data_IF_165076040022
#
_entry.id   IF_165076040022
#
_cell.length_a   1.000
_cell.length_b   1.000
_cell.length_c   1.000
_cell.angle_alpha   90.00
_cell.angle_beta   90.00
_cell.angle_gamma   90.00
#
_symmetry.space_group_name_H-M   'P 1'
#
loop_
_entity.id
_entity.type
_entity.pdbx_description
1 polymer ?
#
# COMPACT_ATOMS: atom_id res chain seq x y z
N UNK A 1 -4.62 6.21 3.90
CA UNK A 1 -3.21 6.30 3.32
C UNK A 1 -3.19 7.22 2.00
N UNK A 2 -2.41 7.74 1.61
CA UNK A 2 -2.61 8.83 0.64
C UNK A 2 -1.27 8.47 0.03
N UNK A 3 -1.75 8.20 -1.48
CA UNK A 3 -0.47 7.65 -2.09
C UNK A 3 -0.27 8.97 -3.19
N UNK A 4 1.11 10.01 -3.74
CA UNK A 4 0.72 11.12 -4.72
C UNK A 4 0.96 10.42 -5.77
N UNK A 5 0.63 11.21 -7.01
CA UNK A 5 0.85 10.76 -8.04
C UNK A 5 1.84 10.23 -8.85
N UNK A 6 3.21 11.18 -8.58
CA UNK A 6 4.16 10.82 -8.70
C UNK A 6 4.84 9.56 -8.44
N UNK A 7 4.65 9.30 -7.38
CA UNK A 7 4.73 7.54 -6.55
C UNK A 7 4.34 6.73 -7.11
N UNK A 8 2.53 6.72 -7.04
CA UNK A 8 2.14 5.89 -7.73
C UNK A 8 2.42 5.93 -9.50
N UNK A 9 2.72 6.75 -9.93
CA UNK A 9 3.67 7.03 -11.29
C UNK A 9 4.73 5.81 -11.37
N UNK A 10 5.72 6.32 -9.94
CA UNK A 10 7.26 5.62 -10.75
C UNK A 10 7.49 4.68 -10.15
N UNK A 11 5.83 3.86 -8.87
CA UNK A 11 6.05 2.23 -8.12
C UNK A 11 4.51 1.61 -8.75
N UNK A 12 4.28 2.18 -9.68
CA UNK A 12 3.08 1.71 -10.49
C UNK A 12 3.01 -0.16 -10.15
N UNK A 13 4.03 -0.97 -10.30
CA UNK A 13 4.21 -2.23 -10.45
C UNK A 13 3.38 -2.50 -9.03
N UNK A 14 4.25 -1.95 -8.18
CA UNK A 14 3.83 -2.40 -6.97
C UNK A 14 2.37 -1.71 -6.48
N UNK A 15 2.34 -0.67 -6.74
CA UNK A 15 0.77 -0.55 -5.88
C UNK A 15 -0.38 -0.97 -6.77
N UNK A 16 -0.06 -1.76 -8.19
CA UNK A 16 -1.45 -2.52 -8.87
C UNK A 16 -1.03 -3.83 -8.98
N UNK A 17 0.38 -4.30 -9.14
CA UNK A 17 0.87 -6.03 -9.05
C UNK A 17 0.57 -6.75 -7.82
N UNK A 18 0.88 -6.07 -6.59
CA UNK A 18 1.11 -6.57 -5.42
C UNK A 18 -0.09 -7.13 -5.28
N UNK A 19 -0.18 -8.52 -4.47
CA UNK A 19 -1.37 -8.84 -3.93
C UNK A 19 -1.40 -8.76 -1.82
N UNK A 20 0.05 -8.54 -1.71
CA UNK A 20 0.41 -7.58 -0.49
C UNK A 20 1.56 -6.59 -0.75
N UNK A 21 0.76 -5.58 -0.05
CA UNK A 21 1.77 -3.83 -0.13
C UNK A 21 2.35 -3.15 0.85
N UNK A 22 3.40 -3.72 1.35
CA UNK A 22 4.06 -2.48 2.19
C UNK A 22 3.75 -1.18 1.59
N UNK A 23 3.79 -0.56 2.86
CA UNK A 23 3.45 1.14 2.78
C UNK A 23 4.77 1.76 3.70
N UNK A 24 6.02 2.03 3.28
CA UNK A 24 6.68 3.26 4.22
C UNK A 24 6.29 4.41 4.08
N UNK A 25 5.89 5.12 5.23
CA UNK A 25 5.14 6.93 4.77
C UNK A 25 5.29 7.49 6.20
N UNK A 26 5.04 8.65 5.93
CA UNK A 26 5.06 9.44 6.80
C UNK A 26 3.29 9.73 7.81
N UNK A 27 3.43 9.18 8.96
CA UNK A 27 2.29 9.35 9.84
C UNK A 27 2.36 10.57 9.94
N UNK A 28 0.55 11.33 9.51
CA UNK A 28 0.20 12.75 10.04
C UNK A 28 -1.22 12.71 10.39
N UNK A 29 -1.36 13.34 11.15
CA UNK A 29 -2.72 13.37 12.43
C UNK A 29 -3.12 15.29 12.34
N UNK A 30 -4.32 15.32 11.48
CA UNK A 30 -4.70 16.95 11.25
C UNK A 30 -6.02 17.02 11.81
N UNK A 31 -6.13 17.28 13.27
CA UNK A 31 -7.75 16.97 13.93
C UNK A 31 -7.88 15.79 14.31
N UNK A 32 -9.04 15.08 14.01
CA UNK A 32 -9.43 13.52 14.37
C UNK A 32 -8.90 12.91 13.64
N UNK A 33 -8.78 13.62 11.91
CA UNK A 33 -8.08 12.27 11.10
C UNK A 33 -6.69 12.30 10.43
N UNK A 34 -6.49 11.18 10.91
CA UNK A 34 -5.65 10.79 10.53
C UNK A 34 -5.02 9.88 9.22
N UNK A 35 -3.77 9.96 8.30
CA UNK A 35 -3.80 9.80 7.09
C UNK A 35 -2.05 9.25 7.40
N UNK A 36 -1.59 8.27 6.58
CA UNK A 36 -0.31 7.82 6.49
C UNK A 36 0.14 8.22 4.67
N UNK A 37 0.83 9.40 4.95
CA UNK A 37 1.43 9.69 3.60
C UNK A 37 2.13 8.45 3.14
N UNK A 38 2.32 8.35 1.86
CA UNK A 38 3.20 7.03 1.55
C UNK A 38 4.26 7.93 0.64
N UNK A 39 5.38 7.35 1.03
CA UNK A 39 7.00 7.37 0.53
C UNK A 39 7.51 6.35 -0.57
N UNK A 40 7.12 5.11 0.51
CA UNK A 40 7.61 4.16 -0.54
C UNK A 40 6.52 2.78 -0.40
N UNK A 41 6.62 2.32 -1.50
CA UNK A 41 5.98 0.43 -1.75
C UNK A 41 6.43 -0.61 -2.10
N UNK A 42 6.45 -0.97 -1.77
CA UNK A 42 7.36 -2.30 -1.41
C UNK A 42 6.56 -3.74 -1.80
N UNK A 43 6.32 -4.38 -2.88
CA UNK A 43 5.96 -5.72 -3.06
C UNK A 43 6.24 -7.04 -2.28
N UNK A 44 5.82 -6.76 -1.84
CA UNK A 44 5.64 -8.27 -0.51
C UNK A 44 4.87 -9.47 -0.81
N UNK A 45 4.25 -9.75 -2.34
CA UNK A 45 3.66 -10.92 -2.81
C UNK A 45 4.61 -11.66 -2.55
N UNK A 46 5.62 -11.90 -2.74
CA UNK A 46 6.74 -13.24 -2.59
C UNK A 46 6.02 -13.84 -1.42
N UNK A 47 6.09 -13.14 -0.55
CA UNK A 47 6.08 -13.81 1.07
C UNK A 47 4.60 -14.59 1.30
N UNK A 48 3.73 -14.53 0.23
CA UNK A 48 2.19 -15.15 0.08
C UNK A 48 2.58 -16.98 -0.98
N UNK A 49 3.45 -16.99 -0.91
CA UNK A 49 4.34 -17.92 -1.36
C UNK A 49 3.91 -19.26 -0.63
N UNK A 50 2.56 -20.51 -0.94
CA UNK A 50 2.33 -21.13 -0.40
C UNK A 50 0.91 -20.95 0.83
N UNK A 51 0.58 -19.40 0.61
CA UNK A 51 -0.84 -19.28 1.26
C UNK A 51 -1.76 -19.26 0.52
N UNK A 52 -2.97 -19.23 0.97
CA UNK A 52 -4.17 -18.88 -0.19
C UNK A 52 -4.77 -17.51 0.17
N UNK A 53 -4.37 -16.75 -0.50
CA UNK A 53 -4.80 -15.26 0.29
C UNK A 53 -6.57 -15.15 -0.46
N UNK A 54 -7.30 -15.06 0.18
CA UNK A 54 -8.51 -14.76 -0.11
C UNK A 54 -9.08 -13.44 0.01
N UNK A 55 -9.39 -12.20 -0.63
CA UNK A 55 -10.02 -10.92 -0.40
C UNK A 55 -10.70 -11.30 0.13
N UNK A 56 -10.74 -10.14 1.45
CA UNK A 56 -12.01 -9.90 2.12
C UNK A 56 -12.75 -8.52 2.03
N UNK A 57 -14.10 -9.10 0.88
CA UNK A 57 -14.67 -8.05 0.67
C UNK A 57 -15.61 -7.44 1.35
N UNK A 58 -15.22 -5.72 1.79
CA UNK A 58 -15.95 -5.16 2.48
C UNK A 58 -17.10 -4.31 2.01
N UNK A 59 -18.48 -4.74 2.82
CA UNK A 59 -19.57 -4.30 2.16
C UNK A 59 -20.16 -3.47 2.81
#
# INVERSE_FOLDING_TARGET
VVVWRDLAERQRQALVGSRLLKVDGRWEAVGEVRHLIAGRLTDLTPLLDGITVRSRDFH
#
